data_IF_269072693662
#
_entry.id   IF_269072693662
#
_cell.length_a   1.000
_cell.length_b   1.000
_cell.length_c   1.000
_cell.angle_alpha   90.00
_cell.angle_beta   90.00
_cell.angle_gamma   90.00
#
_symmetry.space_group_name_H-M   'P 1'
#
loop_
_entity.id
_entity.type
_entity.pdbx_description
1 polymer ?
#
# COMPACT_ATOMS: atom_id res chain seq x y z
N UNK A 1 27.68 37.96 60.51
CA UNK A 1 28.70 38.46 59.97
C UNK A 1 28.26 37.59 58.50
N UNK A 2 27.60 38.02 57.12
CA UNK A 2 27.57 36.98 55.73
C UNK A 2 28.06 37.53 54.84
N UNK A 3 29.06 36.23 55.09
CA UNK A 3 30.01 36.72 53.50
C UNK A 3 29.77 36.50 52.40
N UNK A 4 30.06 37.71 51.32
CA UNK A 4 29.13 38.02 49.96
C UNK A 4 30.57 36.60 48.97
N UNK A 5 30.26 36.08 48.52
CA UNK A 5 30.91 35.64 47.21
C UNK A 5 30.54 35.97 46.14
N UNK A 6 31.66 37.13 45.17
CA UNK A 6 31.96 37.89 43.87
C UNK A 6 31.53 36.77 42.66
N UNK A 7 30.23 36.88 41.72
CA UNK A 7 30.29 35.98 40.14
C UNK A 7 31.22 36.79 39.89
N UNK A 8 31.41 36.17 39.01
CA UNK A 8 32.54 36.53 37.21
C UNK A 8 31.82 35.86 36.27
N UNK A 9 31.14 36.60 35.33
CA UNK A 9 31.00 35.94 34.01
C UNK A 9 31.52 36.55 33.24
N UNK A 10 31.78 35.94 32.69
CA UNK A 10 33.02 36.41 31.23
C UNK A 10 32.18 36.06 29.93
N UNK A 11 31.16 37.01 29.46
CA UNK A 11 30.50 36.85 28.56
C UNK A 11 31.62 36.89 26.88
N UNK A 12 31.22 35.67 26.12
CA UNK A 12 31.74 35.76 24.73
C UNK A 12 30.08 36.51 23.92
N UNK A 13 30.42 37.64 23.39
CA UNK A 13 29.78 38.17 23.01
C UNK A 13 29.60 37.67 20.95
N UNK A 14 28.08 36.69 20.65
CA UNK A 14 28.30 36.28 19.77
C UNK A 14 27.17 36.98 19.12
N UNK A 15 27.55 37.68 18.22
CA UNK A 15 25.99 38.75 17.45
C UNK A 15 25.74 37.33 16.66
N UNK A 16 24.22 37.49 16.72
CA UNK A 16 23.13 36.48 16.10
C UNK A 16 23.50 37.16 14.67
N UNK A 17 23.27 35.85 13.99
CA UNK A 17 23.04 36.01 12.47
C UNK A 17 22.25 36.69 11.88
N UNK A 18 22.77 37.61 10.72
CA UNK A 18 22.14 38.76 9.85
C UNK A 18 20.69 38.34 8.79
N UNK A 19 19.73 38.76 8.91
CA UNK A 19 18.96 38.00 8.05
C UNK A 19 19.30 39.43 6.75
N UNK A 20 19.43 38.54 5.82
CA UNK A 20 19.33 38.99 4.32
C UNK A 20 18.03 40.10 4.08
N UNK A 21 18.14 41.05 3.88
CA UNK A 21 17.21 41.99 3.94
C UNK A 21 17.06 42.12 2.33
N UNK A 22 15.81 41.83 1.77
CA UNK A 22 15.71 42.44 -0.41
C UNK A 22 16.43 43.83 0.26
N UNK A 23 16.83 44.12 -0.37
CA UNK A 23 16.69 45.73 -1.22
C UNK A 23 16.64 45.85 -2.66
N UNK A 24 15.16 46.24 -2.76
CA UNK A 24 14.90 47.08 -4.18
C UNK A 24 15.97 48.05 -4.52
N UNK A 25 16.46 47.39 -6.12
CA UNK A 25 17.36 48.71 -7.08
C UNK A 25 16.80 48.45 -8.52
N UNK A 26 16.04 50.00 -8.15
CA UNK A 26 15.58 49.80 -10.00
C UNK A 26 16.63 50.40 -10.95
N UNK A 27 16.65 50.35 -12.13
CA UNK A 27 17.22 51.36 -13.54
C UNK A 27 18.55 50.74 -13.64
N UNK A 28 19.05 51.14 -14.94
CA UNK A 28 18.55 51.36 -16.47
C UNK A 28 18.16 50.45 -17.61
N UNK A 29 17.44 50.35 -18.16
CA UNK A 29 17.43 50.00 -20.26
C UNK A 29 18.56 50.40 -21.00
N UNK A 30 18.80 50.10 -21.45
CA UNK A 30 19.38 50.17 -22.68
C UNK A 30 18.74 48.59 -23.78
N UNK A 31 18.89 49.21 -24.81
CA UNK A 31 18.43 48.43 -26.30
C UNK A 31 19.59 47.56 -26.67
N UNK A 32 19.30 46.99 -28.01
CA UNK A 32 17.92 46.02 -28.30
C UNK A 32 18.89 44.00 -28.53
N UNK A 33 18.36 43.79 -29.92
CA UNK A 33 17.75 42.64 -30.05
C UNK A 33 18.48 41.03 -29.88
N UNK A 34 18.49 40.04 -29.56
CA UNK A 34 18.73 38.77 -29.80
C UNK A 34 17.70 37.52 -29.51
N UNK A 35 16.31 37.71 -30.37
CA UNK A 35 15.73 35.85 -30.73
C UNK A 35 16.32 35.16 -29.95
N UNK A 36 15.15 34.22 -29.22
CA UNK A 36 15.44 33.28 -28.41
C UNK A 36 14.77 32.42 -27.93
N UNK A 37 13.63 32.23 -28.33
CA UNK A 37 12.24 31.50 -28.07
C UNK A 37 13.01 30.43 -26.63
N UNK A 38 12.17 30.65 -25.88
CA UNK A 38 12.07 29.70 -24.40
C UNK A 38 10.72 29.44 -24.19
N UNK A 39 10.04 28.66 -24.63
CA UNK A 39 8.55 28.10 -24.50
C UNK A 39 9.48 26.97 -23.71
N UNK A 40 9.45 26.78 -22.06
CA UNK A 40 9.27 26.13 -21.18
C UNK A 40 9.05 26.26 -20.13
N UNK A 41 8.25 27.00 -19.64
CA UNK A 41 6.37 26.84 -18.61
C UNK A 41 5.88 25.59 -18.51
N UNK A 42 6.61 24.79 -17.55
CA UNK A 42 5.65 23.98 -17.03
C UNK A 42 4.14 24.36 -16.71
N UNK A 43 3.01 24.02 -17.13
CA UNK A 43 1.75 24.08 -16.55
C UNK A 43 1.37 23.93 -15.53
N UNK A 44 1.68 24.65 -14.64
CA UNK A 44 0.90 24.48 -13.26
C UNK A 44 -0.49 23.88 -13.17
N UNK A 45 -0.91 23.05 -12.39
CA UNK A 45 -1.79 22.78 -12.09
C UNK A 45 -2.74 23.94 -11.28
N UNK A 46 -3.72 24.46 -11.25
CA UNK A 46 -4.64 25.39 -11.04
C UNK A 46 -6.02 24.90 -10.54
N UNK A 47 -6.50 24.39 -9.51
CA UNK A 47 -8.11 23.98 -9.57
C UNK A 47 -8.69 25.68 -9.53
N UNK A 48 -10.10 25.74 -9.74
CA UNK A 48 -11.47 26.22 -9.59
C UNK A 48 -11.60 26.40 -8.10
N UNK A 49 -12.16 27.40 -7.05
CA UNK A 49 -12.40 27.55 -6.19
C UNK A 49 -13.61 26.69 -6.10
N UNK A 50 -14.74 26.33 -6.75
CA UNK A 50 -15.73 25.33 -7.45
C UNK A 50 -15.35 23.75 -6.70
N UNK A 51 -14.03 23.55 -8.03
CA UNK A 51 -13.19 22.09 -7.42
C UNK A 51 -13.19 21.86 -6.24
N UNK A 52 -12.46 22.51 -5.78
CA UNK A 52 -11.69 22.67 -4.15
C UNK A 52 -12.62 22.96 -3.04
N UNK A 53 -14.30 23.48 -3.40
CA UNK A 53 -15.29 23.18 -2.61
C UNK A 53 -15.60 22.07 -2.45
N UNK A 54 -15.65 21.06 -3.79
CA UNK A 54 -16.15 19.69 -4.26
C UNK A 54 -15.25 18.61 -3.69
N UNK A 55 -14.12 18.90 -3.37
CA UNK A 55 -12.86 17.85 -2.57
C UNK A 55 -12.72 18.26 -0.96
N UNK A 56 -13.24 19.58 -0.68
CA UNK A 56 -13.20 19.51 0.81
C UNK A 56 -14.77 19.00 1.48
N UNK A 57 -15.64 18.97 0.33
CA UNK A 57 -17.16 18.63 1.07
C UNK A 57 -16.75 16.74 1.05
N UNK A 58 -16.32 16.51 0.07
CA UNK A 58 -16.20 14.72 -0.18
C UNK A 58 -15.07 14.49 1.01
N UNK A 59 -14.37 15.34 1.11
CA UNK A 59 -13.58 14.72 2.27
C UNK A 59 -14.12 14.85 3.22
N UNK A 60 -14.91 15.86 3.80
CA UNK A 60 -16.05 15.88 5.07
C UNK A 60 -17.07 14.74 4.97
N UNK A 61 -17.42 13.98 4.02
CA UNK A 61 -18.09 13.06 3.97
C UNK A 61 -17.13 12.22 4.16
N UNK A 62 -16.26 11.80 4.05
CA UNK A 62 -15.35 10.62 4.20
C UNK A 62 -14.71 10.38 5.09
N UNK A 63 -14.96 11.57 5.98
CA UNK A 63 -13.84 11.48 7.47
C UNK A 63 -15.23 11.20 8.48
N UNK A 64 -16.60 11.99 7.98
CA UNK A 64 -17.98 11.26 8.98
C UNK A 64 -17.99 9.85 8.75
N UNK A 65 -18.05 9.29 7.50
CA UNK A 65 -18.36 7.93 7.24
C UNK A 65 -17.54 6.94 8.01
N UNK A 66 -16.51 7.16 8.04
CA UNK A 66 -15.04 6.64 8.69
C UNK A 66 -15.11 6.68 10.20
N UNK A 67 -15.32 7.57 10.46
CA UNK A 67 -15.84 8.04 12.14
C UNK A 67 -16.98 6.81 12.39
N UNK A 68 -18.07 7.02 11.46
CA UNK A 68 -19.11 6.50 12.20
C UNK A 68 -18.89 4.85 12.18
N UNK A 69 -18.02 4.35 11.23
CA UNK A 69 -17.82 2.54 10.38
C UNK A 69 -16.95 2.21 11.83
N UNK A 70 -16.32 3.47 12.11
CA UNK A 70 -15.03 2.65 13.30
C UNK A 70 -15.93 2.31 14.84
N UNK A 71 -17.49 3.10 14.83
CA UNK A 71 -18.03 2.84 16.19
C UNK A 71 -18.85 1.52 15.84
N UNK A 72 -19.66 1.67 14.72
CA UNK A 72 -20.26 0.10 13.89
C UNK A 72 -19.54 -1.23 14.20
N UNK A 73 -18.27 -1.64 13.31
CA UNK A 73 -17.65 -2.24 13.35
C UNK A 73 -17.21 -2.75 14.81
N UNK A 74 -17.38 -2.08 15.58
CA UNK A 74 -17.11 -2.88 17.14
C UNK A 74 -18.29 -3.88 18.22
N UNK A 75 -19.45 -3.36 17.22
CA UNK A 75 -20.50 -4.30 17.37
C UNK A 75 -20.56 -4.54 18.89
N UNK A 76 -20.74 -3.84 19.78
CA UNK A 76 -21.04 -3.71 21.09
C UNK A 76 -22.36 -3.03 22.37
N UNK A 77 -22.84 -3.70 22.93
CA UNK A 77 -24.23 -3.65 23.43
C UNK A 77 -24.25 -1.57 23.50
N UNK A 78 -23.37 -1.17 23.75
CA UNK A 78 -23.40 0.13 23.80
C UNK A 78 -23.15 0.89 22.84
N UNK A 79 -23.40 0.52 21.37
CA UNK A 79 -23.00 1.12 20.28
C UNK A 79 -23.70 2.64 20.06
N UNK A 80 -25.33 2.67 20.56
CA UNK A 80 -25.78 3.08 20.25
C UNK A 80 -25.18 4.78 21.21
N UNK A 81 -24.91 4.68 22.52
CA UNK A 81 -24.40 5.65 23.40
C UNK A 81 -23.20 6.51 22.79
N UNK A 82 -22.18 5.07 22.37
CA UNK A 82 -21.36 5.55 21.85
C UNK A 82 -21.54 6.33 20.43
N UNK A 83 -22.34 5.99 19.57
CA UNK A 83 -22.68 6.59 18.19
C UNK A 83 -23.61 8.32 18.80
N UNK A 84 -24.15 8.17 19.90
CA UNK A 84 -24.62 9.72 20.12
C UNK A 84 -24.01 10.72 21.45
N UNK A 85 -23.06 9.88 21.75
CA UNK A 85 -21.25 10.49 22.20
C UNK A 85 -20.91 11.04 20.76
N UNK A 86 -20.48 10.29 20.07
CA UNK A 86 -19.49 10.62 18.73
C UNK A 86 -20.37 11.99 18.18
N UNK A 87 -21.56 11.85 17.85
CA UNK A 87 -22.90 13.02 16.95
C UNK A 87 -21.95 14.07 17.68
N UNK A 88 -22.44 14.05 19.40
CA UNK A 88 -22.35 15.17 20.10
C UNK A 88 -20.85 15.57 19.93
N UNK A 89 -19.87 14.74 20.00
CA UNK A 89 -18.26 14.96 19.69
C UNK A 89 -18.23 16.07 18.63
N UNK A 90 -18.94 15.62 17.36
CA UNK A 90 -18.26 16.16 16.64
C UNK A 90 -18.95 17.51 15.95
N UNK A 91 -20.14 17.44 16.57
CA UNK A 91 -21.00 18.99 16.39
C UNK A 91 -20.60 19.64 16.99
N UNK A 92 -20.02 19.79 18.42
CA UNK A 92 -19.41 20.70 19.41
C UNK A 92 -17.91 20.72 19.12
N UNK A 93 -17.54 20.20 18.05
CA UNK A 93 -15.89 20.35 17.70
C UNK A 93 -15.71 21.71 17.29
N UNK A 94 -14.57 22.16 17.99
CA UNK A 94 -14.12 24.01 18.40
C UNK A 94 -13.17 24.03 16.84
N UNK A 95 -12.77 22.83 16.42
CA UNK A 95 -11.82 22.91 15.09
C UNK A 95 -12.42 22.39 14.21
N UNK A 96 -11.83 22.14 12.85
CA UNK A 96 -12.22 20.96 12.01
C UNK A 96 -11.20 20.06 12.46
N UNK A 97 -11.71 18.91 12.01
CA UNK A 97 -10.97 18.05 12.36
C UNK A 97 -9.87 17.66 11.66
N UNK A 98 -8.62 16.98 12.33
CA UNK A 98 -7.17 16.88 11.58
C UNK A 98 -7.78 15.95 10.70
N UNK A 99 -6.85 16.15 8.71
CA UNK A 99 -6.81 15.28 8.02
C UNK A 99 -7.44 15.79 6.90
N UNK A 100 -8.81 16.54 7.31
CA UNK A 100 -9.90 17.15 5.99
C UNK A 100 -8.97 17.85 4.83
N UNK A 101 -8.38 18.90 5.36
CA UNK A 101 -7.65 19.48 4.59
C UNK A 101 -6.80 18.51 3.24
N UNK A 102 -6.29 17.95 3.85
CA UNK A 102 -4.99 16.63 3.35
C UNK A 102 -5.81 15.41 2.74
N UNK A 103 -7.23 15.19 3.41
CA UNK A 103 -7.88 14.38 2.43
C UNK A 103 -8.33 14.85 1.12
N UNK A 104 -9.11 15.85 1.48
CA UNK A 104 -9.06 16.92 0.19
C UNK A 104 -8.00 17.07 -1.10
N UNK A 105 -7.24 17.55 -0.19
CA UNK A 105 -5.74 17.54 -1.58
C UNK A 105 -5.05 16.38 -2.13
N UNK A 106 -5.47 15.08 -1.66
CA UNK A 106 -5.58 13.52 -1.93
C UNK A 106 -6.38 13.47 -3.25
N UNK A 107 -8.18 13.73 -2.69
CA UNK A 107 -8.47 13.38 -3.57
C UNK A 107 -8.05 14.43 -5.13
N UNK A 108 -7.79 15.53 -4.93
CA UNK A 108 -7.42 16.81 -6.01
C UNK A 108 -6.70 15.98 -7.05
N UNK A 109 -5.32 15.51 -5.88
CA UNK A 109 -4.49 14.34 -6.47
C UNK A 109 -4.31 13.64 -7.61
N UNK A 110 -5.58 12.55 -7.06
CA UNK A 110 -6.01 11.81 -7.83
C UNK A 110 -6.54 12.03 -8.79
N UNK A 111 -7.10 12.80 -8.79
CA UNK A 111 -7.69 13.55 -10.55
C UNK A 111 -6.71 14.08 -11.22
N UNK A 112 -5.40 14.34 -10.93
CA UNK A 112 -3.94 14.65 -11.98
C UNK A 112 -3.29 13.71 -12.01
N UNK A 113 -2.94 13.70 -13.15
CA UNK A 113 -2.12 12.11 -13.96
C UNK A 113 -0.87 12.91 -13.65
N UNK A 114 -0.27 13.16 -13.14
CA UNK A 114 1.44 14.34 -12.71
C UNK A 114 1.54 13.86 -11.15
N UNK A 115 2.68 12.76 -10.57
CA UNK A 115 2.61 12.75 -8.97
C UNK A 115 3.27 13.35 -8.58
N UNK A 116 4.09 14.87 -9.01
CA UNK A 116 4.66 15.07 -8.14
C UNK A 116 3.71 17.04 -7.90
N UNK A 117 2.47 17.19 -8.14
CA UNK A 117 2.51 18.20 -7.81
C UNK A 117 1.55 18.58 -6.08
N UNK A 118 1.80 17.06 -5.06
CA UNK A 118 0.59 17.12 -4.04
C UNK A 118 0.75 18.45 -2.97
N UNK A 119 2.06 19.01 -2.40
CA UNK A 119 2.86 20.17 -1.84
C UNK A 119 1.96 21.35 -2.41
N UNK A 120 1.88 21.52 -3.70
CA UNK A 120 0.99 22.75 -4.78
C UNK A 120 0.08 22.48 -4.11
N UNK A 121 -0.69 21.17 -4.56
CA UNK A 121 -2.60 21.55 -4.65
C UNK A 121 -2.81 21.48 -3.16
N UNK A 122 -2.21 20.70 -1.77
CA UNK A 122 -1.99 21.07 -0.55
C UNK A 122 -1.74 22.43 -0.24
N UNK A 123 -1.13 23.03 -0.88
CA UNK A 123 -1.09 24.41 -0.73
C UNK A 123 -2.12 25.51 -1.37
N UNK A 124 -2.60 24.70 -2.52
CA UNK A 124 -3.79 25.75 -2.87
C UNK A 124 -5.05 25.63 -1.85
N UNK A 125 -5.33 24.36 -1.59
CA UNK A 125 -6.93 23.65 -0.76
C UNK A 125 -6.37 24.78 0.53
N UNK A 126 -5.27 24.62 1.39
CA UNK A 126 -4.96 25.45 2.55
C UNK A 126 -5.16 27.09 1.87
N UNK A 127 -4.67 27.43 1.00
CA UNK A 127 -5.35 28.96 0.48
C UNK A 127 -6.51 29.14 0.02
N UNK A 128 -6.83 28.49 -0.33
CA UNK A 128 -8.64 28.38 -0.44
C UNK A 128 -9.14 28.72 0.82
N UNK A 129 -8.77 27.54 1.68
CA UNK A 129 -9.89 27.51 3.11
C UNK A 129 -9.08 28.56 3.89
N UNK A 130 -8.34 29.49 3.82
CA UNK A 130 -7.88 30.26 5.00
C UNK A 130 -8.78 31.82 3.64
N UNK A 131 -9.05 32.04 2.74
CA UNK A 131 -9.09 32.93 2.23
C UNK A 131 -11.01 32.49 1.64
N UNK A 132 -11.50 31.78 2.00
CA UNK A 132 -12.97 31.12 1.61
C UNK A 132 -13.82 32.33 2.09
N UNK A 133 -14.78 32.90 1.05
CA UNK A 133 -15.84 33.74 1.30
C UNK A 133 -17.19 32.94 2.00
N UNK A 134 -17.05 32.55 2.96
CA UNK A 134 -17.89 31.28 3.38
C UNK A 134 -18.04 31.62 5.19
N UNK A 135 -18.59 30.36 5.77
CA UNK A 135 -18.78 30.56 7.17
C UNK A 135 -17.61 29.72 7.71
N UNK A 136 -16.85 29.90 8.51
CA UNK A 136 -15.95 29.40 9.10
C UNK A 136 -15.72 27.75 9.14
N UNK A 137 -15.03 27.02 8.85
CA UNK A 137 -14.97 25.75 8.62
C UNK A 137 -15.16 24.54 9.27
N UNK A 138 -15.04 25.00 11.14
CA UNK A 138 -15.55 24.41 11.96
C UNK A 138 -17.16 24.59 12.12
N UNK A 139 -17.50 25.84 11.70
CA UNK A 139 -19.11 25.81 11.12
C UNK A 139 -19.72 24.79 10.59
N UNK A 140 -19.07 24.89 9.51
CA UNK A 140 -19.49 24.00 8.09
C UNK A 140 -19.39 22.68 8.92
N UNK A 141 -18.45 22.33 9.45
CA UNK A 141 -17.72 20.75 9.36
C UNK A 141 -19.36 20.41 10.81
N UNK A 142 -19.89 21.32 11.47
CA UNK A 142 -20.79 21.32 12.72
C UNK A 142 -22.06 20.97 11.90
N UNK A 143 -22.29 22.02 11.04
CA UNK A 143 -23.58 22.29 10.31
C UNK A 143 -24.11 20.74 9.65
N UNK A 144 -22.82 20.06 8.56
CA UNK A 144 -22.89 19.06 8.19
C UNK A 144 -22.79 17.90 8.55
N UNK A 145 -22.40 18.15 9.97
CA UNK A 145 -22.25 16.49 10.80
C UNK A 145 -23.73 16.51 11.61
N UNK A 146 -24.32 17.71 11.74
CA UNK A 146 -25.70 17.80 12.18
C UNK A 146 -27.02 17.12 11.17
N UNK A 147 -26.76 17.71 10.11
CA UNK A 147 -27.52 17.27 8.73
C UNK A 147 -27.72 15.72 8.21
N UNK A 148 -25.94 15.14 8.32
CA UNK A 148 -25.72 13.72 7.32
C UNK A 148 -25.33 12.92 8.63
N UNK A 149 -25.29 13.00 9.99
CA UNK A 149 -25.03 11.99 10.57
C UNK A 149 -25.77 10.68 10.58
N UNK A 150 -27.41 11.37 10.85
CA UNK A 150 -28.29 9.98 11.28
C UNK A 150 -28.27 8.81 10.10
N UNK A 151 -28.42 9.73 8.47
CA UNK A 151 -28.18 8.99 6.96
C UNK A 151 -26.60 8.40 6.85
N UNK A 152 -26.11 8.83 7.39
CA UNK A 152 -24.87 7.53 7.67
C UNK A 152 -24.89 6.18 8.69
N UNK A 153 -25.38 7.34 9.79
CA UNK A 153 -25.50 6.23 10.68
C UNK A 153 -26.15 5.10 9.91
N UNK A 154 -26.90 5.49 9.22
CA UNK A 154 -28.23 3.97 8.85
C UNK A 154 -27.44 3.46 7.60
N UNK A 155 -26.54 4.12 6.86
CA UNK A 155 -25.82 3.79 5.51
C UNK A 155 -24.77 2.35 6.07
N UNK A 156 -23.96 3.02 7.15
CA UNK A 156 -23.04 2.12 7.69
C UNK A 156 -23.66 1.21 8.30
N UNK A 157 -24.92 1.02 9.60
CA UNK A 157 -25.27 -0.27 9.93
C UNK A 157 -26.10 -1.13 9.04
N UNK A 158 -26.65 -0.52 7.80
CA UNK A 158 -27.27 -1.53 6.97
C UNK A 158 -25.71 -2.26 6.53
N UNK A 159 -25.14 -1.83 6.20
CA UNK A 159 -23.71 -2.46 5.43
C UNK A 159 -23.18 -3.09 6.33
N UNK A 160 -22.99 -2.96 7.90
CA UNK A 160 -22.32 -3.87 8.43
C UNK A 160 -23.30 -5.17 8.68
N UNK A 161 -24.79 -5.12 8.98
CA UNK A 161 -25.85 -6.09 8.95
C UNK A 161 -25.53 -6.94 7.75
N UNK A 162 -25.50 -6.35 6.55
CA UNK A 162 -25.53 -7.33 5.39
C UNK A 162 -23.58 -7.84 5.26
N UNK A 163 -22.62 -7.67 6.40
CA UNK A 163 -21.66 -8.25 6.36
C UNK A 163 -21.45 -9.35 7.15
N UNK A 164 -22.68 -9.06 8.34
CA UNK A 164 -22.22 -10.39 9.21
C UNK A 164 -23.48 -11.30 8.91
N UNK A 165 -24.58 -11.36 8.12
CA UNK A 165 -25.00 -12.52 7.41
C UNK A 165 -24.05 -13.50 6.83
N UNK A 166 -23.24 -13.02 6.33
CA UNK A 166 -21.71 -13.86 5.45
C UNK A 166 -21.02 -14.70 6.83
N UNK A 167 -20.76 -14.20 8.10
CA UNK A 167 -19.57 -14.47 8.73
C UNK A 167 -19.97 -15.67 10.39
N UNK A 168 -20.79 -15.92 10.20
CA UNK A 168 -21.31 -16.92 11.42
C UNK A 168 -20.91 -18.15 11.30
N UNK A 169 -19.52 -18.43 10.86
CA UNK A 169 -18.92 -19.60 12.02
C UNK A 169 -17.55 -19.55 12.32
N UNK A 170 -17.28 -20.11 13.33
CA UNK A 170 -15.84 -20.19 13.58
C UNK A 170 -15.45 -19.36 15.59
N UNK A 171 -16.36 -19.90 16.35
CA UNK A 171 -15.22 -19.31 17.91
C UNK A 171 -14.72 -19.47 18.34
N UNK A 172 -13.09 -18.65 18.28
CA UNK A 172 -11.90 -19.09 19.14
C UNK A 172 -11.44 -18.25 19.56
N UNK A 173 -11.52 -18.57 21.13
CA UNK A 173 -11.09 -17.41 21.89
C UNK A 173 -9.34 -16.93 21.86
N UNK A 174 -9.80 -15.27 21.78
CA UNK A 174 -8.66 -14.66 22.27
C UNK A 174 -7.86 -14.31 23.55
N UNK A 175 -7.13 -14.67 23.84
CA UNK A 175 -6.73 -14.68 25.38
C UNK A 175 -6.40 -13.04 25.41
N UNK A 176 -7.58 -12.25 26.58
CA UNK A 176 -7.23 -11.42 27.00
C UNK A 176 -5.95 -10.73 27.31
N UNK A 177 -5.39 -9.75 26.82
CA UNK A 177 -4.16 -9.10 27.83
C UNK A 177 -4.54 -8.29 28.19
N UNK A 178 -4.60 -8.44 29.91
CA UNK A 178 -5.04 -7.95 30.81
C UNK A 178 -4.28 -6.98 30.80
N UNK A 179 -3.77 -5.38 30.29
CA UNK A 179 -3.20 -4.29 31.21
C UNK A 179 -2.95 -3.03 30.63
N UNK A 180 -3.27 -3.11 28.92
CA UNK A 180 -2.99 -2.17 28.00
C UNK A 180 -3.94 -1.01 28.55
N UNK A 181 -4.10 -0.16 28.87
CA UNK A 181 -4.96 0.73 28.37
C UNK A 181 -5.53 1.21 26.83
N UNK A 182 -6.53 1.40 25.97
CA UNK A 182 -7.26 1.60 24.86
C UNK A 182 -7.30 2.51 25.06
N UNK A 183 -5.83 2.81 24.40
CA UNK A 183 -5.31 4.48 23.73
C UNK A 183 -6.15 5.08 22.44
N UNK A 184 -6.48 6.46 22.20
CA UNK A 184 -6.91 6.47 21.02
C UNK A 184 -5.55 6.97 20.21
N UNK A 185 -5.62 6.02 18.81
CA UNK A 185 -4.47 5.93 18.13
C UNK A 185 -4.70 7.49 17.38
N UNK A 186 -5.54 8.24 17.47
CA UNK A 186 -5.72 9.81 16.63
C UNK A 186 -5.30 10.65 17.75
N UNK A 187 -4.63 10.40 18.63
CA UNK A 187 -4.09 11.70 20.07
C UNK A 187 -2.67 11.65 19.96
N UNK A 188 -2.25 10.70 19.10
CA UNK A 188 -0.99 10.84 18.97
C UNK A 188 -0.20 11.72 17.73
N UNK A 189 0.28 12.58 17.78
CA UNK A 189 1.34 13.19 16.50
C UNK A 189 2.31 12.41 16.64
N UNK A 190 2.06 11.85 15.48
CA UNK A 190 3.86 11.10 15.18
C UNK A 190 4.87 12.06 14.29
N UNK A 191 6.03 12.00 15.33
CA UNK A 191 6.79 12.36 13.98
C UNK A 191 8.44 11.64 14.18
N UNK A 192 8.78 12.20 13.23
CA UNK A 192 9.98 11.06 12.20
C UNK A 192 11.30 11.40 13.43
N UNK A 193 11.97 10.97 14.00
CA UNK A 193 13.16 11.00 14.91
C UNK A 193 14.35 10.04 14.36
N UNK A 194 15.64 10.37 14.37
CA UNK A 194 16.67 9.83 14.39
C UNK A 194 16.92 8.77 15.38
N UNK A 195 17.15 7.53 15.29
CA UNK A 195 17.17 6.45 17.05
C UNK A 195 18.07 7.20 17.64
N UNK A 196 19.25 7.50 17.12
CA UNK A 196 20.12 7.96 17.76
C UNK A 196 20.05 9.34 18.88
N UNK A 197 18.86 10.24 18.53
CA UNK A 197 18.28 11.32 19.56
C UNK A 197 17.09 10.78 20.70
N UNK A 198 16.59 9.43 20.20
CA UNK A 198 15.81 8.90 21.36
C UNK A 198 16.78 7.89 22.28
N UNK A 199 18.17 7.66 21.92
CA UNK A 199 19.21 7.08 22.78
C UNK A 199 19.55 8.42 23.67
N UNK A 200 19.47 8.24 25.19
CA UNK A 200 19.97 9.11 26.09
C UNK A 200 21.54 9.17 25.66
N UNK A 201 21.71 10.24 26.11
CA UNK A 201 23.10 10.77 25.58
C UNK A 201 24.56 10.07 26.37
N UNK A 202 23.75 10.24 27.85
CA UNK A 202 24.49 9.73 28.74
C UNK A 202 24.57 8.54 28.94
N UNK A 203 23.98 7.39 28.15
CA UNK A 203 24.33 6.10 27.56
C UNK A 203 25.59 5.68 27.58
N UNK A 204 25.98 4.71 28.19
CA UNK A 204 27.67 4.20 27.69
C UNK A 204 27.55 3.77 26.72
N UNK A 205 28.54 4.66 25.65
CA UNK A 205 29.21 4.34 24.08
C UNK A 205 28.51 2.80 23.60
N UNK A 206 29.23 1.89 24.79
CA UNK A 206 28.93 0.05 24.38
C UNK A 206 27.80 -0.42 24.57
N UNK A 207 26.76 0.53 25.67
CA UNK A 207 25.30 -0.36 25.80
C UNK A 207 24.30 0.64 24.03
N UNK A 208 25.59 1.98 23.76
CA UNK A 208 24.18 2.52 22.68
C UNK A 208 25.16 1.35 21.62
N UNK A 209 26.01 1.08 21.40
CA UNK A 209 26.46 0.04 20.35
C UNK A 209 25.85 -1.57 20.20
N UNK A 210 25.29 -1.54 21.35
CA UNK A 210 24.63 -3.06 21.30
C UNK A 210 23.98 -2.98 20.64
N UNK A 211 22.51 -1.55 21.45
CA UNK A 211 21.02 -1.33 21.18
C UNK A 211 21.28 -1.81 19.66
N UNK A 212 22.17 -0.73 18.93
CA UNK A 212 22.26 -0.26 17.61
C UNK A 212 22.17 -1.65 16.84
N UNK A 213 23.11 -2.55 17.00
CA UNK A 213 23.82 -4.06 16.73
C UNK A 213 22.45 -4.64 16.64
N UNK A 214 21.80 -4.67 17.96
CA UNK A 214 20.64 -5.35 18.01
C UNK A 214 19.69 -4.80 17.10
N UNK A 215 19.42 -3.74 16.88
CA UNK A 215 18.09 -3.08 15.90
C UNK A 215 18.32 -3.72 14.60
N UNK A 216 19.67 -3.52 14.39
CA UNK A 216 20.16 -3.65 12.81
C UNK A 216 20.13 -4.97 12.46
N UNK A 217 20.62 -6.17 13.23
CA UNK A 217 20.25 -7.64 13.29
C UNK A 217 18.97 -7.66 12.62
N UNK A 218 17.70 -7.40 13.61
CA UNK A 218 16.45 -7.27 13.52
C UNK A 218 15.85 -6.43 12.67
N UNK A 219 16.40 -5.93 12.04
CA UNK A 219 15.73 -4.73 10.87
C UNK A 219 16.07 -6.01 9.43
N UNK A 220 17.86 -6.76 9.63
CA UNK A 220 18.24 -7.53 8.54
C UNK A 220 17.33 -9.08 8.63
N UNK A 221 17.13 -9.13 9.80
CA UNK A 221 16.92 -10.54 9.68
C UNK A 221 15.18 -10.57 9.37
N UNK A 222 14.38 -9.58 9.76
CA UNK A 222 12.74 -9.32 9.22
C UNK A 222 12.94 -8.95 7.77
N UNK A 223 13.95 -8.48 7.10
CA UNK A 223 14.04 -8.31 5.62
C UNK A 223 14.26 -9.75 4.90
N UNK A 224 15.12 -10.07 5.45
CA UNK A 224 15.36 -11.69 4.98
C UNK A 224 14.59 -12.70 4.85
N UNK A 225 13.91 -12.73 6.16
CA UNK A 225 12.37 -13.97 6.20
C UNK A 225 11.61 -13.07 5.54
N UNK A 226 11.13 -11.59 5.01
CA UNK A 226 10.46 -11.48 3.91
C UNK A 226 10.61 -11.72 2.28
N UNK A 227 12.04 -11.42 2.50
CA UNK A 227 12.88 -11.88 1.13
C UNK A 227 12.58 -13.21 0.72
N UNK A 228 12.40 -14.67 1.52
CA UNK A 228 12.41 -16.01 1.94
C UNK A 228 10.86 -15.83 1.33
N UNK A 229 10.21 -15.12 1.96
CA UNK A 229 8.32 -15.51 2.26
C UNK A 229 8.54 -14.99 0.99
N UNK A 230 8.72 -13.86 0.29
CA UNK A 230 7.87 -13.61 -1.16
C UNK A 230 8.41 -14.07 -2.12
N UNK A 231 9.64 -15.27 -2.11
CA UNK A 231 10.47 -15.91 -2.92
C UNK A 231 10.03 -17.30 -3.37
N UNK A 232 9.21 -17.56 -1.68
CA UNK A 232 8.13 -18.49 -1.44
C UNK A 232 7.01 -19.02 -2.33
N UNK A 233 6.33 -17.43 -2.06
CA UNK A 233 5.17 -17.29 -2.54
C UNK A 233 5.23 -17.05 -4.49
N UNK A 234 6.07 -16.50 -4.78
CA UNK A 234 7.11 -16.57 -6.49
C UNK A 234 6.65 -17.98 -7.02
N UNK A 235 7.47 -18.66 -6.39
CA UNK A 235 8.33 -19.99 -6.67
C UNK A 235 6.87 -20.71 -7.49
N UNK A 236 5.46 -21.09 -5.88
CA UNK A 236 4.70 -21.57 -5.87
C UNK A 236 3.55 -21.00 -7.00
N UNK A 237 3.39 -19.51 -7.27
CA UNK A 237 3.10 -19.21 -8.66
C UNK A 237 3.33 -19.50 -9.81
N UNK A 238 5.03 -19.75 -9.75
CA UNK A 238 5.39 -20.52 -10.54
C UNK A 238 5.15 -21.79 -11.07
N UNK A 239 4.94 -22.75 -10.29
CA UNK A 239 4.86 -23.85 -10.57
C UNK A 239 3.11 -23.88 -10.83
N UNK A 240 2.43 -23.42 -10.62
CA UNK A 240 0.93 -23.29 -10.75
C UNK A 240 1.25 -22.92 -12.65
N UNK A 241 2.37 -22.41 -13.25
CA UNK A 241 2.36 -22.60 -14.52
C UNK A 241 2.09 -23.42 -15.45
N UNK A 242 2.88 -24.74 -14.83
CA UNK A 242 3.41 -25.98 -15.22
C UNK A 242 2.50 -26.56 -14.51
N UNK A 243 1.69 -26.97 -13.67
CA UNK A 243 0.84 -27.47 -13.31
C UNK A 243 -0.64 -27.38 -13.09
N UNK A 244 -1.92 -28.10 -13.62
CA UNK A 244 -2.96 -28.17 -13.18
C UNK A 244 -3.47 -28.65 -11.77
N UNK A 245 -4.56 -28.00 -11.12
CA UNK A 245 -5.24 -29.04 -10.04
C UNK A 245 -5.77 -29.82 -10.90
N UNK A 246 -6.24 -30.75 -10.29
CA UNK A 246 -7.39 -31.90 -10.66
C UNK A 246 -7.67 -32.81 -9.17
N UNK A 247 -9.19 -33.30 -9.72
CA UNK A 247 -9.54 -34.32 -8.62
C UNK A 247 -9.07 -35.68 -8.49
N UNK A 248 -8.48 -36.41 -7.84
CA UNK A 248 -8.41 -37.73 -7.47
C UNK A 248 -9.54 -38.19 -6.28
N UNK A 249 -10.92 -38.43 -6.95
CA UNK A 249 -11.78 -38.74 -5.94
C UNK A 249 -12.43 -37.05 -5.47
N UNK A 250 -11.82 -37.37 -3.93
CA UNK A 250 -12.79 -36.15 -3.65
C UNK A 250 -11.21 -35.09 -2.96
N UNK A 251 -10.11 -35.63 -3.23
CA UNK A 251 -9.04 -34.67 -2.80
C UNK A 251 -7.98 -34.23 -4.24
N UNK A 252 -8.25 -33.07 -4.11
CA UNK A 252 -7.59 -31.59 -4.96
C UNK A 252 -6.30 -32.26 -4.93
N UNK A 253 -5.39 -32.41 -6.14
CA UNK A 253 -4.23 -32.90 -6.51
C UNK A 253 -3.43 -31.72 -7.35
N UNK A 254 -2.52 -31.86 -7.62
CA UNK A 254 -1.49 -31.12 -8.40
C UNK A 254 -0.50 -31.71 -9.44
N UNK A 255 -0.68 -31.82 -10.78
CA UNK A 255 0.09 -32.65 -12.27
C UNK A 255 0.60 -31.50 -12.98
N UNK A 256 1.77 -32.36 -13.79
CA UNK A 256 2.45 -31.57 -14.18
C UNK A 256 2.13 -31.65 -15.74
N UNK A 257 1.70 -30.25 -16.46
CA UNK A 257 1.22 -30.23 -18.07
C UNK A 257 1.60 -29.19 -18.43
N UNK A 258 1.50 -29.03 -19.72
CA UNK A 258 2.69 -28.32 -20.94
C UNK A 258 1.86 -27.00 -20.85
N UNK A 259 0.99 -26.57 -20.48
CA UNK A 259 0.50 -25.36 -20.25
C UNK A 259 -0.31 -24.92 -21.52
N UNK A 260 -1.04 -24.07 -20.85
CA UNK A 260 -2.01 -23.10 -22.56
C UNK A 260 -0.98 -22.69 -23.47
N UNK A 261 -0.76 -23.10 -24.78
CA UNK A 261 -0.55 -22.78 -25.75
C UNK A 261 -0.96 -21.53 -26.31
N UNK A 262 -0.29 -20.68 -26.18
CA UNK A 262 -0.84 -19.47 -26.89
C UNK A 262 -0.42 -18.96 -28.05
N UNK A 263 -0.26 -20.26 -28.82
CA UNK A 263 -0.25 -20.53 -30.80
C UNK A 263 -1.83 -20.63 -30.74
N UNK A 264 -2.43 -21.26 -29.85
CA UNK A 264 -3.91 -21.58 -30.30
C UNK A 264 -4.72 -20.82 -30.59
N UNK A 265 -4.68 -19.49 -29.76
CA UNK A 265 -5.32 -18.82 -30.02
C UNK A 265 -4.96 -17.43 -30.77
N UNK A 266 -3.27 -16.88 -31.60
CA UNK A 266 -2.96 -16.20 -31.90
C UNK A 266 -2.87 -16.43 -32.92
N UNK A 267 -2.92 -16.16 -34.13
CA UNK A 267 -2.53 -16.06 -35.83
C UNK A 267 -1.41 -16.66 -36.06
N UNK A 268 -1.44 -17.34 -37.12
CA UNK A 268 -0.24 -17.77 -37.31
C UNK A 268 1.41 -16.88 -37.74
N UNK A 269 0.62 -15.97 -37.97
CA UNK A 269 1.85 -15.44 -38.67
C UNK A 269 2.79 -14.42 -37.58
N UNK A 270 1.78 -14.60 -36.72
CA UNK A 270 2.46 -14.15 -35.52
C UNK A 270 2.93 -15.20 -34.46
N UNK A 271 3.20 -16.46 -34.77
CA UNK A 271 3.33 -17.48 -34.34
C UNK A 271 5.41 -17.26 -33.92
N UNK A 272 5.58 -17.58 -32.91
CA UNK A 272 7.22 -17.36 -32.60
C UNK A 272 7.90 -18.74 -32.23
N UNK A 273 9.34 -19.20 -33.39
CA UNK A 273 10.11 -20.25 -33.51
C UNK A 273 9.69 -21.30 -32.12
N UNK A 274 9.42 -20.67 -31.27
CA UNK A 274 9.35 -21.64 -29.71
C UNK A 274 7.61 -21.26 -29.62
N UNK A 275 6.75 -22.82 -29.17
CA UNK A 275 5.69 -22.40 -28.71
C UNK A 275 5.53 -21.64 -27.46
N UNK A 276 5.00 -20.32 -26.49
CA UNK A 276 5.08 -20.08 -25.64
C UNK A 276 3.95 -20.26 -24.60
N UNK A 277 4.01 -21.53 -23.92
CA UNK A 277 3.46 -21.57 -22.73
C UNK A 277 3.06 -21.04 -21.53
N UNK A 278 1.47 -20.89 -21.40
CA UNK A 278 1.19 -20.08 -20.06
C UNK A 278 0.79 -20.98 -19.27
N UNK A 279 -0.56 -20.25 -18.23
CA UNK A 279 -1.02 -21.18 -17.20
C UNK A 279 -2.09 -21.59 -17.64
N UNK A 280 -2.42 -23.07 -17.76
CA UNK A 280 -3.28 -24.12 -17.98
C UNK A 280 -4.46 -23.51 -17.11
N UNK A 281 -5.48 -23.60 -18.59
CA UNK A 281 -6.72 -23.25 -17.96
C UNK A 281 -7.51 -24.02 -16.44
N UNK A 282 -8.11 -23.68 -15.83
CA UNK A 282 -8.70 -24.53 -14.62
C UNK A 282 -9.90 -25.62 -15.38
N UNK A 283 -9.21 -26.65 -14.96
CA UNK A 283 -10.34 -27.70 -15.58
C UNK A 283 -12.08 -27.54 -14.96
N UNK A 284 -12.83 -28.11 -15.34
CA UNK A 284 -14.43 -27.68 -15.29
C UNK A 284 -14.68 -28.62 -13.99
N UNK A 285 -14.51 -29.55 -13.92
CA UNK A 285 -14.99 -30.69 -12.96
C UNK A 285 -14.07 -29.94 -11.55
N UNK A 286 -12.78 -29.49 -11.69
CA UNK A 286 -12.31 -28.87 -10.55
C UNK A 286 -13.01 -27.38 -10.09
N UNK A 287 -12.93 -26.42 -11.17
CA UNK A 287 -14.08 -25.29 -10.69
C UNK A 287 -15.46 -25.69 -10.32
N UNK A 288 -15.75 -26.42 -11.28
CA UNK A 288 -17.42 -26.65 -10.10
C UNK A 288 -17.14 -27.25 -9.00
N UNK A 289 -16.40 -27.92 -7.78
CA UNK A 289 -16.26 -28.33 -6.54
C UNK A 289 -16.03 -27.13 -5.78
N UNK A 290 -17.35 -27.39 -4.84
CA UNK A 290 -17.68 -26.55 -3.70
C UNK A 290 -16.39 -26.45 -2.70
N UNK A 291 -15.83 -27.66 -2.69
CA UNK A 291 -14.55 -27.91 -1.66
C UNK A 291 -13.42 -26.92 -2.45
N UNK A 292 -13.50 -26.77 -3.57
CA UNK A 292 -12.16 -25.75 -4.36
C UNK A 292 -12.33 -24.87 -4.33
N UNK A 293 -13.93 -24.25 -4.83
CA UNK A 293 -14.15 -22.75 -4.96
C UNK A 293 -14.03 -21.79 -3.50
N UNK A 294 -14.15 -22.51 -2.57
CA UNK A 294 -14.27 -21.89 -0.92
C UNK A 294 -12.83 -21.60 -0.74
N UNK A 295 -11.84 -22.55 -0.59
CA UNK A 295 -10.56 -22.58 -0.28
C UNK A 295 -9.63 -22.21 -1.49
N UNK A 296 -10.12 -21.93 -2.51
CA UNK A 296 -9.42 -21.09 -3.71
C UNK A 296 -9.49 -19.70 -3.50
N UNK A 297 -10.86 -19.36 -3.36
CA UNK A 297 -11.21 -17.62 -2.92
C UNK A 297 -10.02 -17.12 -2.33
N UNK A 298 -9.93 -18.63 -1.12
CA UNK A 298 -8.87 -17.92 -0.07
C UNK A 298 -7.75 -17.94 -0.37
N UNK A 299 -6.97 -18.46 -1.87
CA UNK A 299 -5.94 -18.47 -2.12
C UNK A 299 -5.05 -17.09 -2.00
N UNK A 300 -3.48 -17.59 -1.40
CA UNK A 300 -2.69 -15.86 -1.46
C UNK A 300 -3.26 -14.84 -0.30
N UNK A 301 -4.36 -14.90 0.38
CA UNK A 301 -5.29 -14.52 1.25
C UNK A 301 -4.33 -14.31 2.48
N UNK A 302 -5.03 -13.29 3.59
CA UNK A 302 -3.91 -13.64 5.08
C UNK A 302 -4.35 -15.34 5.63
N UNK A 303 -5.41 -15.96 5.43
CA UNK A 303 -5.58 -17.55 6.15
C UNK A 303 -4.51 -18.36 5.43
N UNK A 304 -4.11 -17.79 3.93
CA UNK A 304 -3.19 -18.81 3.17
C UNK A 304 -1.92 -18.47 3.30
N UNK A 305 -1.28 -17.58 3.79
CA UNK A 305 0.04 -16.67 3.56
C UNK A 305 0.14 -17.10 5.10
N UNK A 306 -0.92 -16.83 6.05
CA UNK A 306 -0.55 -17.81 7.15
C UNK A 306 0.34 -19.23 7.44
N UNK A 307 -0.73 -19.60 7.11
CA UNK A 307 -0.31 -21.18 6.70
C UNK A 307 1.21 -22.06 6.31
N UNK A 308 1.35 -20.65 5.25
CA UNK A 308 3.03 -21.24 4.19
C UNK A 308 3.79 -21.03 5.44
N UNK A 309 3.54 -19.48 5.98
CA UNK A 309 4.68 -18.57 7.06
C UNK A 309 4.56 -20.03 8.29
N UNK A 310 3.58 -20.79 8.43
CA UNK A 310 3.51 -21.50 9.37
C UNK A 310 4.25 -23.02 9.13
N UNK A 311 3.92 -23.34 7.94
CA UNK A 311 4.65 -24.54 7.54
C UNK A 311 6.19 -24.27 7.54
N UNK A 312 6.41 -23.29 6.59
CA UNK A 312 7.85 -23.16 6.28
C UNK A 312 9.09 -22.88 7.07
N UNK A 313 8.23 -21.61 8.05
CA UNK A 313 8.97 -20.55 9.56
C UNK A 313 8.96 -21.34 10.69
N UNK A 314 8.08 -21.79 11.02
CA UNK A 314 7.26 -21.90 12.19
C UNK A 314 8.13 -23.26 12.99
N UNK A 315 8.07 -23.37 14.14
CA UNK A 315 9.01 -25.04 14.43
C UNK A 315 7.72 -25.94 14.77
N UNK A 316 6.50 -25.11 14.82
CA UNK A 316 5.14 -26.42 15.19
C UNK A 316 4.55 -26.94 14.20
N UNK A 317 4.50 -25.89 12.74
CA UNK A 317 3.92 -26.62 11.55
C UNK A 317 2.46 -26.11 12.18
N UNK A 318 1.80 -26.97 11.07
CA UNK A 318 -0.14 -26.01 11.41
C UNK A 318 -0.71 -28.00 11.63
N UNK A 319 -1.97 -27.56 12.62
CA UNK A 319 -2.49 -29.14 12.90
C UNK A 319 -2.90 -29.80 11.85
N UNK A 320 -3.48 -31.12 11.72
CA UNK A 320 -3.80 -31.88 10.63
C UNK A 320 -5.27 -31.43 10.53
N UNK A 321 -6.18 -31.01 11.64
CA UNK A 321 -8.01 -30.34 11.17
C UNK A 321 -7.78 -28.87 10.58
N UNK A 322 -6.52 -28.12 10.43
CA UNK A 322 -6.37 -27.34 9.73
C UNK A 322 -5.55 -27.24 8.44
N UNK A 323 -4.85 -28.10 8.08
CA UNK A 323 -5.01 -29.02 6.92
C UNK A 323 -5.72 -29.49 5.71
N UNK A 324 -6.97 -30.21 6.27
CA UNK A 324 -8.00 -30.74 6.03
C UNK A 324 -9.00 -30.03 5.62
N UNK A 325 -9.06 -29.13 6.25
CA UNK A 325 -9.78 -27.30 5.56
C UNK A 325 -9.35 -26.33 4.69
N UNK A 326 -8.16 -26.95 4.66
CA UNK A 326 -7.38 -26.26 3.25
C UNK A 326 -6.56 -27.21 2.04
N UNK A 327 -7.40 -27.89 1.53
CA UNK A 327 -6.99 -28.80 0.52
C UNK A 327 -6.37 -28.49 -0.38
N UNK A 328 -6.43 -27.16 -1.33
CA UNK A 328 -5.46 -26.24 -2.27
C UNK A 328 -3.86 -25.91 -1.45
N UNK A 329 -3.82 -25.68 -0.43
CA UNK A 329 -2.78 -25.48 0.39
C UNK A 329 -2.17 -26.86 0.30
N UNK A 330 -2.95 -28.13 1.37
CA UNK A 330 -2.21 -29.24 1.16
C UNK A 330 -1.62 -29.73 -0.64
N UNK A 331 -2.51 -29.40 -1.41
CA UNK A 331 -1.74 -29.88 -2.98
C UNK A 331 -0.81 -29.33 -2.92
N UNK A 332 -0.53 -27.55 -2.77
CA UNK A 332 0.92 -26.78 -3.18
C UNK A 332 1.55 -27.53 -2.47
N UNK A 333 1.31 -27.48 -1.01
CA UNK A 333 2.60 -28.00 -0.05
C UNK A 333 3.41 -29.32 -0.92
N UNK A 334 2.71 -30.33 -1.17
CA UNK A 334 2.98 -31.23 -2.14
C UNK A 334 3.56 -31.34 -3.10
N UNK A 335 3.32 -30.46 -3.64
CA UNK A 335 3.95 -29.96 -5.19
C UNK A 335 5.32 -29.27 -4.76
N UNK A 336 5.25 -28.41 -3.77
CA UNK A 336 6.76 -27.70 -3.05
C UNK A 336 7.58 -28.55 -2.65
N UNK A 337 7.06 -29.39 -1.98
CA UNK A 337 7.95 -30.76 -1.26
C UNK A 337 8.93 -31.69 -2.55
N UNK A 338 8.05 -31.82 -3.49
CA UNK A 338 7.84 -32.23 -4.92
C UNK A 338 9.36 -31.73 -5.77
N UNK A 339 9.43 -30.32 -5.24
CA UNK A 339 10.46 -29.69 -6.36
C UNK A 339 11.55 -29.84 -4.95
N UNK A 340 11.48 -30.41 -4.02
CA UNK A 340 12.62 -30.09 -3.11
C UNK A 340 12.60 -29.09 -2.35
N UNK A 341 11.98 -28.18 -1.92
CA UNK A 341 11.86 -27.16 -1.50
C UNK A 341 11.08 -27.34 -0.41
N UNK A 342 11.91 -27.23 0.69
CA UNK A 342 11.75 -27.63 2.31
C UNK A 342 11.81 -26.50 3.20
N UNK A 343 11.73 -26.66 4.19
CA UNK A 343 11.77 -25.77 5.08
C UNK A 343 13.42 -24.83 5.34
N UNK A 344 14.26 -26.17 5.18
CA UNK A 344 15.98 -26.09 5.30
C UNK A 344 16.77 -25.07 3.71
N UNK A 345 15.82 -25.00 3.06
CA UNK A 345 15.52 -23.78 1.99
C UNK A 345 15.72 -22.75 1.93
N UNK A 346 15.03 -22.26 3.19
CA UNK A 346 14.86 -20.53 3.85
C UNK A 346 15.67 -20.12 5.21
N UNK A 347 17.33 -20.17 5.00
CA UNK A 347 18.09 -19.69 6.49
C UNK A 347 17.38 -18.87 7.33
N UNK A 348 16.56 -18.76 7.60
CA UNK A 348 15.88 -17.60 8.86
C UNK A 348 16.63 -17.96 10.30
N UNK A 349 17.27 -17.32 10.28
CA UNK A 349 18.40 -17.72 11.62
C UNK A 349 18.31 -16.33 12.77
N UNK A 350 17.71 -16.87 13.80
CA UNK A 350 17.53 -15.85 15.10
C UNK A 350 17.02 -14.69 14.65
N UNK A 351 15.49 -14.95 14.16
CA UNK A 351 14.76 -13.61 14.04
C UNK A 351 13.84 -14.01 15.20
N UNK A 352 12.92 -13.05 16.16
CA UNK A 352 12.11 -13.61 17.35
C UNK A 352 10.67 -13.53 16.03
N UNK A 353 9.73 -14.54 16.67
CA UNK A 353 8.73 -14.60 16.14
C UNK A 353 7.90 -13.39 15.95
N UNK A 354 7.82 -12.55 17.19
CA UNK A 354 6.84 -11.57 16.96
C UNK A 354 7.17 -10.66 15.65
N UNK A 355 8.55 -10.67 15.91
CA UNK A 355 8.96 -9.81 14.37
C UNK A 355 8.71 -10.19 13.14
N UNK A 356 8.94 -11.76 13.14
CA UNK A 356 8.36 -12.27 11.24
C UNK A 356 6.68 -12.15 11.75
N UNK A 357 5.83 -12.20 12.47
CA UNK A 357 4.55 -11.98 12.47
C UNK A 357 4.23 -10.69 12.18
N UNK A 358 4.87 -9.77 12.76
CA UNK A 358 4.86 -8.12 12.19
C UNK A 358 5.29 -7.75 10.64
N UNK A 359 6.20 -8.55 10.75
CA UNK A 359 6.95 -8.37 8.91
C UNK A 359 6.01 -9.42 8.35
N UNK A 360 5.04 -9.86 8.64
CA UNK A 360 4.01 -10.82 7.90
C UNK A 360 3.04 -10.15 7.49
N UNK A 361 2.63 -9.33 8.68
CA UNK A 361 1.68 -8.97 9.07
C UNK A 361 1.52 -7.19 7.81
N UNK A 362 2.83 -6.53 7.65
CA UNK A 362 3.32 -5.77 6.89
C UNK A 362 3.10 -6.24 5.68
N UNK A 363 3.27 -7.20 5.09
CA UNK A 363 3.22 -8.04 3.63
C UNK A 363 2.33 -8.51 3.63
N UNK A 364 1.72 -8.64 4.17
CA UNK A 364 0.10 -9.31 3.83
C UNK A 364 -0.98 -7.98 3.23
N UNK A 365 -0.44 -6.98 4.10
CA UNK A 365 -1.22 -5.48 3.90
C UNK A 365 -0.74 -5.16 2.72
N UNK A 366 0.33 -5.09 2.31
CA UNK A 366 0.94 -4.30 0.78
C UNK A 366 0.23 -5.54 0.22
N UNK A 367 0.50 -6.75 0.07
CA UNK A 367 -0.09 -7.79 -0.97
C UNK A 367 -1.58 -7.88 -1.19
N UNK A 368 -2.48 -7.42 0.02
CA UNK A 368 -3.78 -6.96 -0.01
C UNK A 368 -3.72 -5.86 -1.51
N UNK A 369 -3.21 -4.55 -0.70
CA UNK A 369 -3.63 -3.30 -1.36
C UNK A 369 -2.72 -3.43 -2.73
N UNK A 370 -2.12 -4.59 -3.53
CA UNK A 370 -1.35 -4.66 -4.73
C UNK A 370 -2.96 -5.55 -5.48
N UNK A 371 -3.78 -5.89 -4.77
CA UNK A 371 -4.60 -6.82 -5.65
C UNK A 371 -6.20 -6.10 -5.57
N UNK A 372 -6.51 -5.71 -4.04
CA UNK A 372 -7.51 -5.16 -3.59
C UNK A 372 -8.40 -4.26 -4.84
N UNK A 373 -8.00 -3.27 -5.51
CA UNK A 373 -8.75 -2.70 -6.65
C UNK A 373 -9.09 -3.39 -7.79
N UNK A 374 -8.38 -4.72 -8.16
CA UNK A 374 -8.23 -5.74 -9.58
C UNK A 374 -7.58 -4.63 -10.29
N UNK A 375 -7.36 -3.60 -10.49
CA UNK A 375 -7.01 -2.29 -11.28
C UNK A 375 -5.79 -3.00 -12.01
N UNK A 376 -4.64 -3.51 -11.25
CA UNK A 376 -3.79 -3.98 -12.01
C UNK A 376 -4.00 -5.17 -13.28
N UNK A 377 -4.64 -6.33 -12.80
CA UNK A 377 -5.23 -7.11 -13.40
C UNK A 377 -6.27 -6.67 -14.89
N UNK A 378 -6.81 -5.63 -14.23
CA UNK A 378 -8.14 -5.72 -15.12
C UNK A 378 -7.24 -4.88 -16.50
N UNK A 379 -6.23 -3.84 -15.65
CA UNK A 379 -5.54 -3.23 -16.96
C UNK A 379 -4.89 -3.76 -17.63
N UNK A 380 -4.14 -5.10 -16.87
CA UNK A 380 -3.48 -6.60 -17.93
C UNK A 380 -4.02 -7.16 -19.00
N UNK A 381 -5.50 -7.36 -18.56
CA UNK A 381 -6.50 -7.99 -18.82
C UNK A 381 -7.14 -7.41 -20.54
N UNK A 382 -7.50 -5.82 -19.96
CA UNK A 382 -7.70 -4.79 -21.34
C UNK A 382 -7.01 -5.06 -22.25
N UNK A 383 -5.46 -4.56 -21.89
CA UNK A 383 -4.37 -4.64 -22.70
C UNK A 383 -4.20 -5.95 -23.64
N UNK A 384 -4.45 -7.42 -22.89
CA UNK A 384 -4.20 -8.57 -23.56
C UNK A 384 -5.07 -8.79 -24.76
N UNK A 385 -6.54 -8.40 -23.92
CA UNK A 385 -7.64 -8.33 -24.85
C UNK A 385 -7.44 -7.37 -26.43
N UNK A 386 -6.74 -5.64 -26.30
CA UNK A 386 -6.82 -5.14 -27.11
C UNK A 386 -5.94 -5.45 -28.29
N UNK A 387 -4.89 -6.34 -27.68
CA UNK A 387 -3.18 -6.53 -28.05
C UNK A 387 -4.10 -7.99 -29.06
N UNK A 388 -5.08 -9.11 -28.24
CA UNK A 388 -5.63 -9.73 -29.78
C UNK A 388 -6.60 -9.31 -30.38
N UNK A 389 -7.36 -8.52 -29.92
CA UNK A 389 -8.15 -7.82 -30.84
C UNK A 389 -7.46 -7.45 -32.26
N UNK A 390 -6.50 -6.43 -31.60
CA UNK A 390 -5.37 -5.71 -33.04
C UNK A 390 -5.04 -6.93 -33.85
N UNK A 391 -4.39 -7.95 -32.94
CA UNK A 391 -3.77 -9.28 -34.20
C UNK A 391 -5.08 -9.64 -34.88
N UNK A 392 -5.74 -9.99 -34.36
CA UNK A 392 -7.10 -11.19 -35.23
C UNK A 392 -7.66 -9.57 -36.03
N UNK A 393 -8.06 -8.41 -36.09
CA UNK A 393 -9.17 -7.55 -36.71
C UNK A 393 -7.88 -6.72 -37.72
N UNK A 394 -6.92 -6.94 -37.49
CA UNK A 394 -5.94 -5.60 -38.70
C UNK A 394 -4.65 -6.21 -38.48
N UNK A 395 -4.51 -7.48 -38.72
CA UNK A 395 -3.03 -8.50 -38.52
C UNK A 395 -1.72 -7.68 -39.63
N UNK A 396 -2.29 -7.52 -40.80
CA UNK A 396 -1.36 -6.80 -41.94
C UNK A 396 -0.74 -5.31 -41.61
N UNK A 397 -1.91 -4.63 -40.20
CA UNK A 397 -1.53 -3.70 -39.90
C UNK A 397 -0.34 -3.84 -38.97
N UNK A 398 -0.50 -4.75 -37.37
CA UNK A 398 0.14 -4.69 -36.86
C UNK A 398 1.77 -5.39 -37.18
N UNK A 399 1.40 -5.99 -38.13
CA UNK A 399 2.65 -6.82 -38.57
C UNK A 399 3.49 -6.00 -38.84
N UNK A 400 3.15 -4.82 -40.15
CA UNK A 400 4.05 -3.39 -40.45
C UNK A 400 4.35 -3.19 -39.41
N UNK A 401 3.62 -2.80 -38.19
CA UNK A 401 4.15 -1.56 -37.09
C UNK A 401 5.35 -2.81 -36.10
N UNK A 402 4.95 -4.06 -36.26
CA UNK A 402 6.55 -4.95 -35.61
C UNK A 402 7.54 -4.80 -36.19
N UNK A 403 7.36 -5.09 -37.91
CA UNK A 403 8.63 -4.80 -38.97
C UNK A 403 9.44 -3.46 -38.64
N UNK A 404 8.12 -2.27 -38.21
CA UNK A 404 9.04 -0.64 -38.09
C UNK A 404 9.36 -0.44 -36.55
N UNK A 405 8.98 -1.04 -35.79
CA UNK A 405 9.35 -1.55 -34.10
C UNK A 405 11.30 -2.00 -34.40
N UNK A 406 11.67 -3.40 -35.26
CA UNK A 406 12.26 -4.05 -35.54
C UNK A 406 13.32 -2.97 -36.27
N UNK A 407 12.77 -2.73 -37.10
CA UNK A 407 13.86 -1.73 -37.87
C UNK A 407 14.14 -0.48 -36.81
N UNK A 408 13.37 -0.02 -36.68
CA UNK A 408 13.88 1.03 -35.04
C UNK A 408 14.90 0.45 -33.89
N UNK A 409 14.85 -0.78 -33.78
CA UNK A 409 15.72 -1.00 -32.55
C UNK A 409 17.01 -1.68 -33.35
N UNK A 410 17.24 -1.97 -34.96
CA UNK A 410 18.04 -2.48 -35.37
C UNK A 410 18.97 -1.07 -35.68
N UNK A 411 18.07 0.17 -35.94
CA UNK A 411 18.98 1.49 -36.42
C UNK A 411 19.19 2.47 -35.15
N UNK A 412 19.01 1.72 -33.92
CA UNK A 412 19.27 2.00 -32.60
C UNK A 412 20.83 1.79 -32.68
N UNK A 413 21.94 2.86 -32.87
CA UNK A 413 23.23 2.77 -32.63
C UNK A 413 23.23 2.39 -30.93
N UNK A 414 24.45 1.76 -30.26
CA UNK A 414 24.30 1.08 -29.23
C UNK A 414 24.75 2.71 -28.56
N UNK A 415 24.29 3.24 -27.73
CA UNK A 415 24.78 4.43 -26.69
C UNK A 415 25.38 3.49 -25.33
N UNK A 416 26.85 3.31 -25.51
CA UNK A 416 27.62 3.16 -24.89
C UNK A 416 27.41 4.28 -23.77
N UNK A 417 26.59 3.45 -22.12
CA UNK A 417 26.44 4.40 -21.60
C UNK A 417 27.75 4.64 -20.84
N UNK A 418 28.57 5.70 -20.76
CA UNK A 418 29.85 5.75 -20.24
C UNK A 418 29.85 5.19 -19.02
N UNK A 419 31.21 4.09 -18.75
CA UNK A 419 30.80 2.89 -17.48
C UNK A 419 31.64 4.76 -16.61
N UNK A 420 30.46 4.74 -15.85
CA UNK A 420 31.09 5.96 -14.75
C UNK A 420 32.23 4.92 -13.40
N UNK A 421 33.13 4.97 -14.22
CA UNK A 421 34.16 4.49 -13.39
C UNK A 421 34.41 5.12 -11.67
N UNK A 422 33.21 4.71 -11.34
CA UNK A 422 33.44 5.09 -9.64
C UNK A 422 35.02 4.51 -9.16
N UNK A 423 35.74 5.32 -9.30
CA UNK A 423 37.31 5.73 -8.73
C UNK A 423 37.26 6.34 -7.59
N UNK A 424 37.22 5.90 -6.16
CA UNK A 424 38.05 5.63 -5.23
C UNK A 424 37.10 5.50 -3.59
#
# INVERSE_FOLDING_TARGET
MKAKQSSRFVGISTLPPKRKHHSSSKRPRSSSPGEGTSDNKRKRVQFSDTELDTFFFLSMETKLKESIRTVVSKNNKKMNEQLAALKQKLSTAKKLPSGIITGAAKLAESTCNEPSQADLILRQMRSFMDNHVGKKNEIEWQEFVVKNFDTFKNEETNLAKSAQLESNDTDRGSVSDAGCPVVDENSYRTCTASINNLIREDLDPSIKDLIMKKLQRAMIGSTDYILYFSSLIQMMMICLKSNQFFLDGDVINTRKVNGFDITTIVSSEFHTDSPKYTITPLATDVSDSPAFDADFSQLFQEQHLSLISTKYFSNRGSQDQTLNAHPIQTALSKLMDAEDIKKETFPVKNVPSSLMSLALQIYMTNFKNMWAGKTMINKLLDKLLVILLRLHLAPKRELQRRQNILNYISRKPEEKRPSKNYGR
#
